data_IF_133851920377
#
_entry.id   IF_133851920377
#
_cell.length_a   1.000
_cell.length_b   1.000
_cell.length_c   1.000
_cell.angle_alpha   90.00
_cell.angle_beta   90.00
_cell.angle_gamma   90.00
#
_symmetry.space_group_name_H-M   'P 1'
#
loop_
_entity.id
_entity.type
_entity.pdbx_description
1 polymer ?
#
# COMPACT_ATOMS: atom_id res chain seq x y z
N UNK A 1 15.70 -1.95 -16.57
CA UNK A 1 14.03 -2.39 -16.52
C UNK A 1 13.84 -0.61 -15.70
N UNK A 2 12.66 0.19 -16.38
CA UNK A 2 12.30 1.34 -15.63
C UNK A 2 10.85 0.39 -14.46
N UNK A 3 11.17 0.90 -13.66
CA UNK A 3 10.24 0.94 -12.54
C UNK A 3 8.58 1.09 -12.90
N UNK A 4 7.54 -0.11 -12.94
CA UNK A 4 6.24 0.49 -12.77
C UNK A 4 5.68 1.42 -11.82
N UNK A 5 5.29 2.68 -11.73
CA UNK A 5 4.77 3.66 -11.11
C UNK A 5 3.50 4.10 -10.64
N UNK A 6 2.46 3.95 -10.25
CA UNK A 6 1.15 4.13 -9.94
C UNK A 6 1.43 5.33 -9.15
N UNK A 7 0.14 6.08 -8.88
CA UNK A 7 -0.38 7.51 -7.91
C UNK A 7 -1.80 7.05 -7.59
N UNK A 8 -1.95 7.04 -6.93
CA UNK A 8 -3.57 7.41 -6.43
C UNK A 8 -3.86 8.92 -5.30
N UNK A 9 -4.67 9.58 -5.31
CA UNK A 9 -4.99 10.62 -4.73
C UNK A 9 -6.22 10.56 -3.78
N UNK A 10 -6.09 11.06 -2.94
CA UNK A 10 -7.38 10.66 -1.38
C UNK A 10 -6.83 12.13 -0.73
N UNK A 11 -8.78 12.64 -0.65
CA UNK A 11 -8.98 13.77 0.19
C UNK A 11 -9.48 13.12 1.53
N UNK A 12 -9.44 12.90 2.95
CA UNK A 12 -9.89 12.31 3.70
C UNK A 12 -9.66 13.24 5.10
N UNK A 13 -10.44 13.28 6.15
CA UNK A 13 -10.73 13.38 7.45
C UNK A 13 -8.90 12.90 7.99
N UNK A 14 -8.42 13.39 9.17
CA UNK A 14 -7.13 12.76 9.83
C UNK A 14 -7.72 11.41 10.32
N UNK A 15 -8.76 10.80 10.67
CA UNK A 15 -9.23 9.63 11.22
C UNK A 15 -9.13 8.58 10.39
N UNK A 16 -8.75 8.54 8.73
CA UNK A 16 -9.42 7.75 8.14
C UNK A 16 -8.66 7.08 7.26
N UNK A 17 -7.20 8.42 7.56
CA UNK A 17 -6.02 8.39 6.59
C UNK A 17 -5.51 6.73 7.58
N UNK A 18 -5.39 6.28 8.21
CA UNK A 18 -4.62 5.12 8.55
C UNK A 18 -5.54 3.64 8.00
N UNK A 19 -6.95 3.55 8.12
CA UNK A 19 -8.06 2.81 6.91
C UNK A 19 -7.52 2.97 5.59
N UNK A 20 -7.43 4.05 5.10
CA UNK A 20 -7.41 4.25 3.28
C UNK A 20 -5.76 3.66 3.24
N UNK A 21 -4.76 4.00 4.27
CA UNK A 21 -3.43 3.70 3.41
C UNK A 21 -3.70 1.97 3.73
N UNK A 22 -3.99 1.87 4.98
CA UNK A 22 -4.01 0.02 5.04
C UNK A 22 -4.33 -0.54 3.85
N UNK A 23 -6.14 -0.17 3.51
CA UNK A 23 -7.28 -0.75 2.60
C UNK A 23 -6.15 -0.88 0.96
N UNK A 24 -5.42 0.45 0.87
CA UNK A 24 -4.47 -0.21 -0.40
C UNK A 24 -3.63 -0.95 -0.64
N UNK A 25 -2.22 -0.53 0.60
CA UNK A 25 -1.26 -1.34 0.71
C UNK A 25 -1.56 -2.74 0.94
N UNK A 26 -2.39 -3.30 1.67
CA UNK A 26 -2.75 -5.00 2.02
C UNK A 26 -3.63 -5.20 0.91
N UNK A 27 -3.87 -4.67 -0.06
CA UNK A 27 -4.60 -5.11 -1.27
C UNK A 27 -3.52 -4.91 -1.99
N UNK A 28 -2.32 -4.49 -2.23
CA UNK A 28 -1.19 -4.76 -2.97
C UNK A 28 -0.68 -5.94 -2.52
N UNK A 29 -0.02 -5.67 -1.02
CA UNK A 29 0.49 -6.79 -0.40
C UNK A 29 0.00 -8.36 -0.69
N UNK A 30 -1.53 -8.16 -0.38
CA UNK A 30 -2.03 -9.92 -0.79
C UNK A 30 -1.44 -9.89 -2.09
N UNK A 31 -1.24 -9.64 -3.29
CA UNK A 31 -1.10 -9.51 -4.28
C UNK A 31 0.52 -9.91 -5.00
N UNK A 32 1.01 -9.34 -3.85
CA UNK A 32 2.42 -9.41 -4.03
C UNK A 32 3.24 -9.97 -2.35
N UNK A 33 2.47 -11.28 -2.23
CA UNK A 33 2.61 -12.04 -1.18
C UNK A 33 2.85 -13.53 -1.86
N UNK A 34 3.33 -14.60 -1.14
CA UNK A 34 3.21 -16.16 -1.49
C UNK A 34 3.13 -16.62 0.07
N UNK A 35 2.18 -17.86 0.22
CA UNK A 35 2.98 -18.55 1.56
C UNK A 35 4.47 -19.16 1.11
N UNK A 36 4.99 -19.51 2.55
CA UNK A 36 6.50 -19.79 3.23
C UNK A 36 6.87 -20.91 2.00
N UNK A 37 8.24 -20.39 1.50
CA UNK A 37 8.88 -21.72 0.66
C UNK A 37 9.62 -22.62 1.97
N UNK A 38 9.23 -23.85 1.29
CA UNK A 38 9.81 -24.99 2.41
C UNK A 38 10.69 -25.72 1.59
N UNK A 39 12.22 -25.98 1.98
CA UNK A 39 12.90 -26.79 0.98
C UNK A 39 12.18 -28.38 1.80
N UNK A 40 12.51 -29.57 0.57
CA UNK A 40 11.75 -30.85 0.56
C UNK A 40 13.35 -31.89 0.67
N UNK A 41 14.30 -31.04 0.00
CA UNK A 41 15.33 -31.69 -0.06
C UNK A 41 16.81 -30.52 -0.56
N UNK A 42 17.33 -31.44 -1.58
CA UNK A 42 18.64 -30.77 -2.55
C UNK A 42 18.11 -29.72 -3.44
N UNK A 43 17.23 -30.26 -3.93
CA UNK A 43 16.31 -29.83 -5.32
C UNK A 43 14.97 -29.40 -5.37
N UNK A 44 14.12 -29.82 -4.32
CA UNK A 44 12.84 -29.45 -4.33
C UNK A 44 12.71 -28.83 -3.46
N UNK A 45 10.93 -27.89 -3.77
CA UNK A 45 10.41 -27.05 -2.63
C UNK A 45 8.84 -26.97 -2.68
N UNK A 46 8.07 -27.05 -1.35
CA UNK A 46 6.71 -26.69 -1.52
C UNK A 46 6.24 -25.27 -1.16
N UNK A 47 5.62 -24.81 -1.62
CA UNK A 47 5.02 -23.23 -1.01
C UNK A 47 3.58 -23.41 -0.10
N UNK A 48 3.84 -22.86 0.87
CA UNK A 48 2.60 -22.53 1.93
C UNK A 48 1.46 -22.32 1.50
N UNK A 49 0.60 -22.45 2.32
CA UNK A 49 -0.70 -21.73 1.76
C UNK A 49 -0.74 -19.98 2.57
N UNK A 50 -0.99 -19.24 1.70
CA UNK A 50 -1.30 -17.77 1.71
C UNK A 50 -2.71 -17.64 2.37
N UNK A 51 -3.30 -17.18 3.71
CA UNK A 51 -3.80 -16.97 4.44
C UNK A 51 -4.45 -15.58 4.45
N UNK A 52 -6.13 -15.15 4.22
CA UNK A 52 -6.42 -13.77 4.38
C UNK A 52 -7.34 -13.78 5.45
N UNK A 53 -7.94 -12.47 6.03
CA UNK A 53 -8.56 -12.13 6.69
C UNK A 53 -9.23 -10.65 6.32
N UNK A 54 -10.79 -10.76 6.25
CA UNK A 54 -11.47 -9.54 6.46
C UNK A 54 -11.23 -8.51 7.59
N UNK A 55 -11.08 -7.14 6.98
CA UNK A 55 -10.92 -6.29 8.19
C UNK A 55 -12.15 -5.04 7.84
N UNK A 56 -12.74 -4.70 8.51
CA UNK A 56 -13.74 -3.85 8.29
C UNK A 56 -13.21 -2.48 9.16
N UNK A 57 -13.89 -1.39 8.42
CA UNK A 57 -13.23 -0.05 8.20
C UNK A 57 -13.98 0.74 10.05
N UNK A 58 -13.36 1.43 10.67
CA UNK A 58 -14.47 1.87 12.32
C UNK A 58 -14.70 3.27 11.25
N UNK A 59 -14.25 4.35 10.54
CA UNK A 59 -14.06 5.50 9.98
C UNK A 59 -14.82 5.41 8.38
N UNK A 60 -15.18 4.29 7.70
CA UNK A 60 -15.34 4.06 6.31
C UNK A 60 -15.61 2.92 6.60
N UNK A 61 -17.37 3.30 5.44
CA UNK A 61 -18.11 1.81 5.42
C UNK A 61 -17.19 1.31 4.17
N UNK A 62 -16.37 0.08 4.30
CA UNK A 62 -15.48 -0.53 3.94
C UNK A 62 -14.84 -1.85 4.83
N UNK A 63 -14.61 -2.86 3.69
CA UNK A 63 -14.20 -3.66 4.09
C UNK A 63 -13.16 -3.87 3.51
N UNK A 64 -11.90 -4.35 3.84
CA UNK A 64 -10.78 -4.96 2.95
C UNK A 64 -10.31 -5.96 3.05
N UNK A 65 -9.11 -6.40 2.39
CA UNK A 65 -8.20 -8.13 2.46
C UNK A 65 -7.03 -7.86 3.21
N UNK A 66 -6.15 -8.27 4.38
CA UNK A 66 -5.24 -8.60 4.13
C UNK A 66 -4.86 -9.80 4.64
N UNK A 67 -3.18 -10.37 4.14
CA UNK A 67 -2.52 -11.77 4.59
C UNK A 67 -2.16 -11.79 6.14
N UNK A 68 -3.02 -13.03 6.81
CA UNK A 68 -2.98 -13.19 7.95
C UNK A 68 -1.57 -13.73 8.51
N UNK A 69 -0.89 -12.09 8.57
CA UNK A 69 0.33 -12.46 9.10
C UNK A 69 1.00 -11.36 9.96
N UNK A 70 0.98 -11.58 11.41
CA UNK A 70 0.73 -10.49 12.47
C UNK A 70 2.42 -9.54 12.71
N UNK A 71 3.35 -10.13 11.64
CA UNK A 71 4.61 -9.93 11.61
C UNK A 71 4.63 -8.77 10.53
N UNK A 72 3.48 -8.90 9.33
CA UNK A 72 3.92 -7.80 8.28
C UNK A 72 2.34 -6.61 8.75
N UNK A 73 1.45 -6.89 9.46
CA UNK A 73 0.52 -6.23 9.61
C UNK A 73 1.01 -5.32 10.82
N UNK A 74 2.12 -5.92 11.56
CA UNK A 74 2.76 -4.83 12.43
C UNK A 74 3.63 -3.37 11.72
N UNK A 75 4.23 -4.85 11.01
CA UNK A 75 5.52 -3.74 9.91
C UNK A 75 4.60 -2.70 9.03
N UNK A 76 3.52 -2.90 8.65
CA UNK A 76 2.33 -2.06 7.57
C UNK A 76 2.21 -0.66 8.65
N UNK A 77 1.58 -1.33 9.75
CA UNK A 77 0.77 -0.42 10.88
C UNK A 77 1.71 0.53 11.19
N UNK A 78 3.00 0.45 11.47
CA UNK A 78 4.03 0.80 12.01
C UNK A 78 4.23 2.57 11.32
N UNK A 79 4.35 2.19 9.95
CA UNK A 79 5.00 2.91 8.77
C UNK A 79 3.86 3.95 8.65
N UNK A 80 2.52 3.52 8.46
CA UNK A 80 1.34 4.38 8.17
C UNK A 80 1.48 5.33 9.75
N UNK A 81 1.20 4.96 11.22
CA UNK A 81 1.29 5.53 12.00
C UNK A 81 2.60 6.56 11.82
N UNK A 82 3.49 6.30 12.03
CA UNK A 82 5.06 7.36 11.45
C UNK A 82 4.44 8.32 10.42
N UNK A 83 3.68 8.09 9.52
CA UNK A 83 3.06 9.09 7.93
C UNK A 83 1.95 9.57 9.02
N UNK A 84 1.11 9.44 9.62
CA UNK A 84 -0.07 9.67 10.06
C UNK A 84 0.22 11.13 11.11
N UNK A 85 1.51 10.64 11.89
CA UNK A 85 2.26 11.07 12.76
C UNK A 85 2.84 12.59 12.08
N UNK A 86 3.46 12.32 11.34
CA UNK A 86 3.89 13.22 10.29
C UNK A 86 3.20 14.50 9.74
N UNK A 87 1.97 13.22 9.40
CA UNK A 87 1.15 14.89 8.75
C UNK A 87 0.81 15.69 9.44
N UNK A 88 -0.11 14.71 11.11
CA UNK A 88 -0.33 16.06 11.84
C UNK A 88 0.41 16.93 12.26
N UNK A 89 1.88 16.75 12.33
CA UNK A 89 2.84 17.81 13.28
C UNK A 89 3.20 18.62 12.14
N UNK A 90 2.47 18.67 11.07
CA UNK A 90 2.88 19.82 10.15
C UNK A 90 1.96 20.79 9.79
N UNK A 91 2.11 21.79 10.52
CA UNK A 91 1.37 22.87 10.68
C UNK A 91 0.67 24.13 8.72
N UNK A 92 1.44 23.62 8.28
CA UNK A 92 1.56 24.42 6.99
C UNK A 92 1.11 23.55 5.62
N UNK A 93 1.62 22.27 5.59
CA UNK A 93 0.77 21.35 4.58
C UNK A 93 0.53 20.06 5.20
N UNK A 94 -0.97 20.47 4.86
CA UNK A 94 -2.11 19.11 5.26
C UNK A 94 -1.84 17.99 4.43
N UNK A 95 -0.92 18.23 3.64
CA UNK A 95 -0.95 16.90 2.35
C UNK A 95 0.56 16.33 2.44
N UNK A 96 0.58 15.00 2.01
CA UNK A 96 1.72 14.06 2.03
C UNK A 96 1.43 13.13 1.57
N UNK A 97 2.55 12.05 1.20
CA UNK A 97 2.32 11.01 0.60
C UNK A 97 3.45 9.33 0.99
N UNK A 98 3.19 8.46 0.77
CA UNK A 98 3.42 7.44 1.28
C UNK A 98 3.64 6.14 0.50
N UNK A 99 5.04 5.88 0.15
CA UNK A 99 4.95 4.76 -1.06
C UNK A 99 5.23 3.51 -0.59
N UNK A 100 5.00 2.81 -1.25
CA UNK A 100 5.10 1.00 -1.22
C UNK A 100 5.61 0.77 -2.45
N UNK A 101 7.11 0.44 -2.27
CA UNK A 101 8.18 0.20 -3.37
C UNK A 101 8.67 -1.45 -3.13
N UNK A 102 8.68 -2.30 -3.94
CA UNK A 102 8.91 -3.59 -3.82
C UNK A 102 9.75 -3.37 -5.15
N UNK A 103 11.14 -4.25 -4.76
CA UNK A 103 12.52 -4.41 -5.21
C UNK A 103 13.14 -5.76 -5.71
N UNK A 104 14.38 -5.87 -6.32
CA UNK A 104 15.21 -7.04 -6.35
C UNK A 104 16.66 -6.49 -6.03
N UNK A 105 17.18 -7.03 -5.19
CA UNK A 105 19.11 -6.89 -4.88
C UNK A 105 19.59 -7.64 -6.14
N UNK A 106 20.64 -6.99 -6.30
CA UNK A 106 21.92 -7.74 -7.48
C UNK A 106 22.82 -8.24 -6.77
N UNK A 107 23.25 -9.54 -6.87
CA UNK A 107 24.44 -10.08 -6.37
C UNK A 107 25.45 -9.14 -6.58
N UNK A 108 26.27 -8.47 -5.31
CA UNK A 108 27.41 -7.86 -5.65
C UNK A 108 28.56 -8.98 -5.43
N UNK A 109 29.65 -8.31 -6.20
CA UNK A 109 30.65 -9.08 -6.77
C UNK A 109 31.76 -9.14 -5.88
N UNK A 110 31.48 -7.89 -5.27
CA UNK A 110 32.63 -7.07 -4.00
C UNK A 110 31.86 -6.50 -2.79
N UNK A 111 32.71 -6.27 -1.64
CA UNK A 111 32.34 -5.73 -0.62
C UNK A 111 31.13 -4.64 -0.41
N UNK A 112 30.25 -4.28 -1.50
CA UNK A 112 29.26 -3.10 -1.47
C UNK A 112 28.33 -4.02 -1.36
N UNK A 113 27.11 -2.94 -0.61
CA UNK A 113 25.93 -3.63 -0.06
C UNK A 113 25.48 -4.37 -1.74
N UNK A 114 24.45 -5.03 -1.54
CA UNK A 114 23.40 -5.30 -2.51
C UNK A 114 22.77 -3.72 -3.26
N UNK A 115 23.15 -3.68 -4.33
CA UNK A 115 21.88 -2.95 -4.85
C UNK A 115 20.63 -3.02 -5.19
N UNK A 116 19.95 -2.33 -4.53
CA UNK A 116 18.21 -2.33 -4.58
C UNK A 116 18.11 -1.90 -5.84
N UNK A 117 17.26 -2.88 -6.94
CA UNK A 117 16.72 -2.37 -7.96
C UNK A 117 15.20 -2.43 -7.72
N UNK A 118 14.08 -0.95 -7.80
CA UNK A 118 12.87 -1.13 -7.79
C UNK A 118 12.43 -1.61 -9.62
N UNK A 119 11.30 -2.46 -9.13
CA UNK A 119 10.47 -2.96 -10.07
C UNK A 119 8.59 -2.59 -9.97
N UNK A 120 8.49 -1.92 -8.72
CA UNK A 120 7.26 -1.25 -9.02
C UNK A 120 6.86 -0.99 -7.70
N UNK A 121 6.23 0.57 -7.91
CA UNK A 121 5.98 1.61 -7.19
C UNK A 121 5.12 1.75 -7.03
N UNK A 122 3.83 2.24 -5.74
CA UNK A 122 2.67 2.56 -5.72
C UNK A 122 2.97 3.39 -4.71
N UNK A 123 2.77 5.13 -4.71
CA UNK A 123 2.22 6.23 -3.97
C UNK A 123 0.65 6.44 -3.73
N UNK A 124 0.65 6.19 -2.71
CA UNK A 124 -0.50 7.29 -2.16
C UNK A 124 -0.23 8.49 -1.98
N UNK A 125 -0.93 9.73 -2.26
CA UNK A 125 -1.11 10.72 -1.48
C UNK A 125 -2.16 11.47 -1.39
N UNK A 126 -2.06 11.92 0.19
CA UNK A 126 -3.14 12.56 1.03
C UNK A 126 -3.14 13.57 0.96
N UNK A 127 -4.52 14.52 1.35
CA UNK A 127 -4.88 15.77 1.32
C UNK A 127 -5.67 15.68 3.03
N UNK A 128 -5.27 15.70 4.09
CA UNK A 128 -5.69 16.04 5.46
C UNK A 128 -6.84 17.50 4.71
N UNK A 129 -8.19 16.85 5.01
CA UNK A 129 -9.56 17.58 5.12
C UNK A 129 -9.76 18.12 6.47
N UNK A 130 -10.70 19.15 6.34
CA UNK A 130 -11.50 19.27 8.12
C UNK A 130 -12.79 19.66 7.30
N UNK A 131 -13.55 18.18 8.10
CA UNK A 131 -15.36 18.52 7.49
C UNK A 131 -15.85 19.53 8.84
N UNK A 132 -16.87 20.18 8.78
CA UNK A 132 -17.16 21.85 9.26
C UNK A 132 -18.61 20.47 10.02
N UNK A 133 -19.03 19.88 9.33
CA UNK A 133 -20.75 19.70 10.12
C UNK A 133 -20.98 17.74 9.81
N UNK A 134 -21.48 17.26 10.91
CA UNK A 134 -21.73 15.53 10.74
C UNK A 134 -22.59 14.65 9.42
N UNK A 135 -23.57 15.83 9.03
CA UNK A 135 -24.39 16.04 7.45
C UNK A 135 -22.44 15.66 6.22
N UNK A 136 -21.54 16.98 6.45
CA UNK A 136 -20.55 16.69 5.32
C UNK A 136 -19.88 15.20 5.72
N UNK A 137 -19.31 15.35 6.78
CA UNK A 137 -18.58 13.80 7.49
C UNK A 137 -19.53 12.49 6.74
N UNK A 138 -21.02 12.32 7.04
CA UNK A 138 -21.65 11.32 6.49
C UNK A 138 -21.57 11.12 4.86
N UNK A 139 -21.92 12.51 4.19
CA UNK A 139 -21.72 12.44 2.47
C UNK A 139 -19.63 11.79 2.30
N UNK A 140 -19.06 12.70 2.74
CA UNK A 140 -17.95 12.16 2.61
C UNK A 140 -17.68 10.68 2.45
N UNK A 141 -18.12 10.21 4.10
CA UNK A 141 -18.02 8.64 4.28
C UNK A 141 -18.45 7.64 3.24
N UNK A 142 -19.29 7.90 2.57
CA UNK A 142 -20.28 7.24 1.68
C UNK A 142 -19.53 7.41 0.24
N UNK A 143 -18.84 8.72 0.00
CA UNK A 143 -17.96 8.83 -1.42
C UNK A 143 -16.79 8.35 -1.24
N UNK A 144 -15.96 8.92 0.46
CA UNK A 144 -14.75 7.68 0.31
C UNK A 144 -14.88 6.25 0.08
N UNK A 145 -15.92 5.48 0.11
CA UNK A 145 -15.94 4.23 0.20
C UNK A 145 -16.18 3.73 -1.78
N UNK A 146 -17.02 4.57 -2.08
CA UNK A 146 -17.16 4.70 -3.63
C UNK A 146 -15.95 4.66 -4.08
N UNK A 147 -15.12 5.92 -3.74
CA UNK A 147 -13.57 6.15 -4.40
C UNK A 147 -12.32 4.85 -4.16
N UNK A 148 -12.68 4.33 -2.65
CA UNK A 148 -11.71 3.29 -2.58
C UNK A 148 -12.71 1.80 -3.24
N UNK A 149 -13.12 1.63 -3.45
CA UNK A 149 -13.79 0.58 -4.43
C UNK A 149 -12.91 0.67 -5.70
N UNK A 150 -13.32 2.00 -6.12
CA UNK A 150 -12.81 2.35 -7.70
C UNK A 150 -11.62 1.83 -7.94
N UNK A 151 -10.95 2.54 -6.90
CA UNK A 151 -9.32 2.06 -6.54
C UNK A 151 -8.41 0.85 -6.52
N UNK A 152 -9.50 -0.03 -5.58
CA UNK A 152 -9.12 -1.16 -5.60
C UNK A 152 -9.17 -2.25 -6.89
N UNK A 153 -10.49 -1.90 -7.00
CA UNK A 153 -10.94 -2.56 -8.79
C UNK A 153 -9.29 -2.07 -9.79
N UNK A 154 -9.18 -0.81 -9.87
CA UNK A 154 -7.56 -0.30 -10.64
C UNK A 154 -6.41 -0.46 -9.83
N UNK A 155 -6.37 -1.14 -9.20
CA UNK A 155 -5.18 -2.34 -7.99
C UNK A 155 -5.10 -3.69 -8.92
N UNK A 156 -6.21 -4.34 -8.96
CA UNK A 156 -6.60 -5.39 -9.51
C UNK A 156 -6.67 -5.15 -10.78
N UNK A 157 -6.53 -4.94 -12.26
CA UNK A 157 -6.62 -4.67 -13.49
C UNK A 157 -4.83 -4.15 -13.34
N UNK A 158 -4.17 -3.46 -13.02
CA UNK A 158 -2.85 -3.33 -13.41
C UNK A 158 -2.02 -4.27 -13.01
N UNK A 159 -2.77 -4.80 -11.85
CA UNK A 159 -1.70 -6.29 -11.19
C UNK A 159 -2.13 -7.21 -12.47
N UNK A 160 -3.43 -7.45 -12.56
CA UNK A 160 -3.56 -8.39 -13.92
C UNK A 160 -2.94 -8.12 -15.44
N UNK A 161 -1.85 -6.91 -15.49
CA UNK A 161 -1.39 -6.36 -17.10
C UNK A 161 0.20 -7.24 -17.40
N UNK A 162 0.00 -7.92 -18.50
CA UNK A 162 1.21 -8.78 -18.38
C UNK A 162 2.88 -8.18 -18.28
N UNK A 163 3.03 -7.46 -16.90
CA UNK A 163 3.91 -6.81 -16.92
C UNK A 163 5.31 -7.63 -16.17
N UNK A 164 6.59 -7.22 -16.18
CA UNK A 164 7.22 -7.69 -15.67
C UNK A 164 7.12 -8.03 -13.65
N UNK A 165 7.17 -9.03 -13.45
CA UNK A 165 7.02 -9.86 -12.11
C UNK A 165 8.04 -10.57 -11.81
N UNK A 166 9.08 -10.18 -11.34
CA UNK A 166 10.42 -11.47 -10.80
C UNK A 166 9.50 -13.00 -10.46
N UNK A 167 10.53 -13.37 -11.10
CA UNK A 167 10.22 -14.51 -11.27
C UNK A 167 10.68 -15.91 -10.11
N UNK A 168 10.20 -16.43 -9.44
CA UNK A 168 11.09 -17.09 -8.07
C UNK A 168 12.36 -17.44 -8.70
N UNK A 169 13.52 -17.13 -7.72
CA UNK A 169 14.60 -17.82 -8.14
C UNK A 169 15.07 -18.92 -7.48
N UNK A 170 16.00 -19.83 -8.25
CA UNK A 170 16.70 -20.38 -7.31
C UNK A 170 16.28 -19.83 -5.47
N UNK A 171 16.29 -21.78 -5.00
CA UNK A 171 15.96 -21.41 -3.53
C UNK A 171 16.80 -20.70 -2.78
N UNK A 172 18.54 -21.25 -3.13
CA UNK A 172 19.41 -20.35 -2.44
C UNK A 172 19.76 -18.79 -2.71
N UNK A 173 18.95 -18.47 -4.08
CA UNK A 173 18.89 -16.61 -3.93
C UNK A 173 17.43 -15.95 -3.65
N UNK A 174 16.84 -16.88 -3.12
CA UNK A 174 15.18 -16.51 -2.57
C UNK A 174 15.35 -14.83 -1.93
N UNK A 175 16.24 -14.75 -1.16
CA UNK A 175 16.59 -13.49 -0.52
C UNK A 175 16.78 -12.48 -1.52
N UNK A 176 16.92 -12.47 -2.68
CA UNK A 176 17.51 -11.47 -3.64
C UNK A 176 15.68 -10.94 -4.22
N UNK A 177 14.68 -11.48 -4.05
CA UNK A 177 13.30 -11.38 -4.57
C UNK A 177 12.71 -11.08 -3.44
N UNK A 178 12.63 -11.92 -2.08
CA UNK A 178 11.54 -12.20 -1.05
C UNK A 178 12.33 -11.73 0.00
N UNK A 179 11.39 -11.41 0.83
CA UNK A 179 11.46 -11.31 2.03
C UNK A 179 11.86 -13.00 2.86
N UNK A 180 12.52 -13.08 3.35
CA UNK A 180 12.69 -14.43 4.10
C UNK A 180 12.79 -14.46 5.34
N UNK A 181 12.92 -13.41 5.97
CA UNK A 181 12.86 -12.88 7.85
C UNK A 181 11.17 -13.23 8.12
N UNK A 182 10.50 -13.08 7.42
CA UNK A 182 8.74 -13.71 8.02
C UNK A 182 8.46 -15.21 8.33
N UNK A 183 8.13 -15.32 9.40
CA UNK A 183 8.15 -16.51 9.58
C UNK A 183 6.99 -17.52 8.50
N UNK A 184 5.40 -17.13 8.27
CA UNK A 184 4.40 -17.68 8.02
C UNK A 184 4.64 -17.31 6.39
N UNK A 185 5.12 -16.88 5.94
CA UNK A 185 4.50 -15.83 4.29
C UNK A 185 5.62 -15.64 3.76
N UNK A 186 6.10 -15.24 2.81
CA UNK A 186 7.28 -14.92 2.30
C UNK A 186 6.57 -13.61 0.82
N UNK A 187 6.81 -12.60 1.25
CA UNK A 187 6.31 -11.13 0.44
C UNK A 187 7.15 -11.04 -0.47
N UNK A 188 7.12 -10.61 -1.53
CA UNK A 188 8.32 -9.84 -2.55
C UNK A 188 9.13 -8.75 -1.49
N UNK A 189 10.48 -8.59 -1.66
CA UNK A 189 11.25 -7.75 -0.81
C UNK A 189 10.57 -6.11 -0.95
N UNK A 190 10.23 -5.45 -0.23
CA UNK A 190 9.77 -3.97 0.02
C UNK A 190 9.92 -2.97 0.93
N UNK A 191 9.53 -2.03 0.69
CA UNK A 191 9.89 -1.14 1.42
C UNK A 191 9.00 0.15 1.61
N UNK A 192 8.05 0.83 2.76
CA UNK A 192 7.30 1.22 2.81
C UNK A 192 8.47 2.71 3.21
N UNK A 193 8.01 3.98 2.62
CA UNK A 193 8.32 5.15 2.67
C UNK A 193 7.93 6.43 2.60
N UNK A 194 7.72 7.50 3.24
CA UNK A 194 6.83 8.59 2.83
C UNK A 194 7.81 9.83 3.02
N UNK A 195 7.31 11.41 2.32
CA UNK A 195 7.78 12.52 1.95
C UNK A 195 6.52 13.45 2.35
N UNK A 196 6.97 14.48 1.83
CA UNK A 196 5.91 15.65 2.20
C UNK A 196 5.22 15.80 0.70
N UNK A 197 4.20 16.08 0.25
CA UNK A 197 3.78 16.21 -1.12
C UNK A 197 3.19 17.23 -1.37
N UNK A 198 3.38 17.96 -2.32
CA UNK A 198 2.85 19.64 -2.68
C UNK A 198 1.61 19.45 -3.12
N UNK A 199 1.14 20.54 -2.08
CA UNK A 199 -0.70 20.63 -2.18
C UNK A 199 -1.85 20.37 -2.94
N UNK A 200 -2.76 19.55 -3.16
CA UNK A 200 -3.48 18.62 -4.53
C UNK A 200 -4.43 20.02 -4.64
N UNK A 201 -4.25 20.95 -4.07
CA UNK A 201 -4.93 22.14 -3.83
C UNK A 201 -6.76 22.62 -5.11
N UNK A 202 -6.32 21.87 -6.33
CA UNK A 202 -7.12 22.69 -7.07
C UNK A 202 -8.27 21.20 -7.97
N UNK A 203 -7.99 19.86 -7.30
CA UNK A 203 -8.46 18.99 -8.25
C UNK A 203 -9.47 18.57 -7.75
N UNK A 204 -9.16 17.89 -6.52
CA UNK A 204 -10.28 17.06 -5.70
C UNK A 204 -10.75 17.80 -5.02
N UNK A 205 -10.63 19.01 -3.92
CA UNK A 205 -11.55 19.76 -3.79
C UNK A 205 -12.86 20.73 -4.67
N UNK A 206 -13.06 20.63 -5.75
CA UNK A 206 -13.66 21.18 -7.18
C UNK A 206 -14.13 20.06 -7.34
N UNK A 207 -13.75 18.51 -6.99
CA UNK A 207 -14.90 17.86 -7.22
C UNK A 207 -15.44 17.33 -5.87
N UNK A 208 -15.18 17.78 -4.59
CA UNK A 208 -15.82 17.32 -4.06
C UNK A 208 -17.37 18.42 -3.47
N UNK A 209 -16.66 19.43 -3.76
CA UNK A 209 -17.37 20.91 -3.86
C UNK A 209 -18.75 21.01 -4.74
N UNK A 210 -18.32 20.20 -6.11
CA UNK A 210 -19.53 20.16 -6.92
C UNK A 210 -20.10 18.61 -6.67
N UNK A 211 -20.17 18.11 -6.51
CA UNK A 211 -20.75 16.73 -5.69
C UNK A 211 -21.72 17.25 -4.67
N UNK A 212 -21.21 17.61 -3.70
CA UNK A 212 -21.39 18.44 -2.28
C UNK A 212 -23.08 19.54 -3.39
N UNK A 213 -22.58 20.21 -3.85
CA UNK A 213 -23.77 21.36 -4.45
C UNK A 213 -24.60 20.61 -5.58
N UNK A 214 -24.71 19.30 -6.22
CA UNK A 214 -25.08 18.63 -6.87
C UNK A 214 -26.23 17.72 -6.10
N UNK A 215 -25.92 17.35 -4.40
CA UNK A 215 -27.15 16.62 -3.67
C UNK A 215 -27.67 17.30 -3.12
N UNK A 216 -27.65 18.67 -2.64
CA UNK A 216 -28.76 19.70 -2.19
C UNK A 216 -29.97 19.93 -3.11
#
# INVERSE_FOLDING_TARGET
MNARSQTFEFAVEGRQIDEVVSCMFHTILFHRCVGKYHTNGEDSYSVGTLGYTDVDCDYIDFTYLQVTSQELQRAVAEKINQFHDKLRSSDSNRSGQITLEFYQKKKSRWMFKPEEIPWEIWTIKIEQMQLSSENERQFMREKLSDSLTERIFQITEIINKPDYVPKPPHLSELDLVFDTSYTDIQPYLFKIHFSDSPTIVNHVKTMIKEAFNTSL
#
